data_IF_450784963882
#
_entry.id   IF_450784963882
#
_cell.length_a   1.000
_cell.length_b   1.000
_cell.length_c   1.000
_cell.angle_alpha   90.00
_cell.angle_beta   90.00
_cell.angle_gamma   90.00
#
_symmetry.space_group_name_H-M   'P 1'
#
loop_
_entity.id
_entity.type
_entity.pdbx_description
1 polymer ?
#
# COMPACT_ATOMS: atom_id res chain seq x y z
N UNK A 1 -0.24 -3.07 -3.93
CA UNK A 1 -1.16 -3.83 -3.74
C UNK A 1 -2.40 -4.64 -4.22
N UNK A 2 -3.12 -5.23 -4.53
CA UNK A 2 -4.28 -5.70 -5.08
C UNK A 2 -5.95 -6.53 -4.57
N UNK A 3 -6.11 -7.12 -5.50
CA UNK A 3 -7.43 -8.31 -5.13
C UNK A 3 -6.92 -8.87 -4.32
N UNK A 4 -5.30 -9.92 -4.79
CA UNK A 4 -5.21 -10.94 -3.71
C UNK A 4 -4.12 -10.52 -3.00
N UNK A 5 -3.89 -9.51 -2.68
CA UNK A 5 -3.25 -8.64 -1.90
C UNK A 5 -3.50 -7.05 -1.19
N UNK A 6 -4.68 -7.42 -0.08
CA UNK A 6 -5.23 -5.99 0.30
C UNK A 6 -4.20 -6.24 2.04
N UNK A 7 -3.48 -5.19 2.43
CA UNK A 7 -2.96 -5.13 3.76
C UNK A 7 -3.86 -5.53 4.99
N UNK A 8 -3.68 -6.51 6.12
CA UNK A 8 -4.60 -6.38 7.24
C UNK A 8 -5.98 -6.51 7.33
N UNK A 9 -6.30 -6.95 5.56
CA UNK A 9 -8.34 -7.08 5.88
C UNK A 9 -8.65 -7.95 6.78
N UNK A 10 -7.63 -9.16 6.88
CA UNK A 10 -8.70 -9.95 7.64
C UNK A 10 -8.13 -9.69 9.29
N UNK A 11 -7.25 -8.85 9.92
CA UNK A 11 -7.18 -8.07 11.09
C UNK A 11 -8.65 -6.99 11.22
N UNK A 12 -9.09 -6.33 10.20
CA UNK A 12 -9.64 -5.44 10.28
C UNK A 12 -10.99 -5.81 10.16
N UNK A 13 -11.55 -6.64 9.65
CA UNK A 13 -12.51 -7.37 10.01
C UNK A 13 -12.80 -8.36 11.12
N UNK A 14 -11.81 -8.55 11.63
CA UNK A 14 -11.70 -8.94 12.85
C UNK A 14 -11.97 -8.18 14.33
N UNK A 15 -11.88 -6.88 13.93
CA UNK A 15 -11.86 -5.45 14.59
C UNK A 15 -10.39 -5.55 15.44
N UNK A 16 -9.70 -6.08 14.75
CA UNK A 16 -8.02 -5.95 15.88
C UNK A 16 -6.95 -4.87 15.90
N UNK A 17 -6.40 -4.29 16.68
CA UNK A 17 -5.49 -3.23 16.47
C UNK A 17 -4.65 -3.36 15.24
N UNK A 18 -4.39 -2.17 14.62
CA UNK A 18 -3.40 -2.54 13.39
C UNK A 18 -2.05 -1.60 14.59
N UNK A 19 -1.06 -2.79 14.28
CA UNK A 19 0.36 -2.23 15.28
C UNK A 19 1.12 -1.12 13.75
N UNK A 20 0.76 -0.27 13.91
CA UNK A 20 1.41 0.60 13.03
C UNK A 20 1.08 2.48 13.93
N UNK A 21 2.23 3.35 13.90
CA UNK A 21 1.71 4.47 14.07
C UNK A 21 0.59 5.01 12.97
N UNK A 22 -0.46 5.95 13.28
CA UNK A 22 -1.35 6.22 12.15
C UNK A 22 -1.21 7.33 11.34
N UNK A 23 -0.16 8.18 11.67
CA UNK A 23 0.16 9.34 11.11
C UNK A 23 1.26 9.13 10.64
N UNK A 24 1.69 8.00 10.24
CA UNK A 24 3.00 7.54 9.28
C UNK A 24 2.62 7.77 8.00
N UNK A 25 3.28 7.73 7.01
CA UNK A 25 3.02 7.86 5.37
C UNK A 25 3.58 6.27 5.06
N UNK A 26 2.31 6.04 4.19
CA UNK A 26 2.18 4.93 3.28
C UNK A 26 2.57 5.36 1.88
N UNK A 27 3.76 4.52 0.79
CA UNK A 27 3.10 4.69 -0.73
C UNK A 27 2.95 3.77 -1.09
N UNK A 28 1.77 3.86 -1.85
CA UNK A 28 1.10 2.98 -2.70
C UNK A 28 1.36 2.54 -3.66
N UNK A 29 1.28 1.08 -4.51
CA UNK A 29 1.13 1.11 -6.10
C UNK A 29 0.45 -0.44 -6.06
N UNK A 30 -0.49 -0.19 -7.35
CA UNK A 30 -1.34 -1.35 -7.36
C UNK A 30 -0.89 -2.07 -8.11
N UNK A 31 -0.81 -3.73 -8.09
CA UNK A 31 -0.13 -4.23 -8.63
C UNK A 31 -0.32 -4.54 -10.31
N UNK A 32 -1.51 -4.20 -10.63
CA UNK A 32 -1.31 -3.94 -12.43
C UNK A 32 -0.56 -2.53 -12.56
N UNK A 33 -0.72 -1.53 -12.17
CA UNK A 33 0.04 -0.62 -12.21
C UNK A 33 1.29 -0.39 -11.97
N UNK A 34 1.60 -1.53 -11.16
CA UNK A 34 3.30 -1.49 -10.99
C UNK A 34 3.78 -2.48 -12.74
N UNK A 35 3.24 -3.53 -12.58
CA UNK A 35 3.46 -3.98 -14.16
C UNK A 35 3.28 -3.16 -15.28
N UNK A 36 2.71 -2.57 -15.51
CA UNK A 36 2.51 -1.79 -16.40
C UNK A 36 4.00 -0.99 -16.65
N UNK A 37 3.95 -0.49 -15.27
CA UNK A 37 5.36 0.82 -15.30
C UNK A 37 6.76 -0.12 -15.72
N UNK A 38 6.92 -1.63 -15.43
CA UNK A 38 7.81 -2.05 -15.32
C UNK A 38 7.59 -2.99 -16.79
N UNK A 39 6.58 -3.13 -17.73
CA UNK A 39 6.90 -3.17 -18.98
C UNK A 39 7.04 -2.14 -19.90
N UNK A 40 6.45 -0.68 -19.51
CA UNK A 40 6.98 0.56 -20.07
C UNK A 40 7.89 0.98 -19.87
N UNK A 41 8.67 0.79 -18.49
CA UNK A 41 10.30 1.32 -18.35
C UNK A 41 11.28 -0.15 -19.49
N UNK A 42 10.95 -0.96 -19.91
CA UNK A 42 11.45 -2.37 -20.14
C UNK A 42 11.42 -1.93 -21.81
N UNK A 43 10.51 -1.59 -22.35
CA UNK A 43 10.19 -1.07 -23.58
C UNK A 43 10.92 0.17 -24.05
N UNK A 44 11.21 1.26 -23.53
CA UNK A 44 11.51 2.66 -23.38
C UNK A 44 13.08 2.60 -23.87
N UNK A 45 13.36 3.48 -24.96
CA UNK A 45 14.62 4.27 -25.46
C UNK A 45 15.47 4.89 -24.43
N UNK A 46 16.05 4.21 -23.30
CA UNK A 46 16.36 5.39 -22.21
C UNK A 46 18.14 4.75 -21.91
N UNK A 47 18.52 5.61 -21.97
CA UNK A 47 20.25 6.22 -21.71
C UNK A 47 20.26 5.79 -19.89
N UNK A 48 21.05 4.44 -19.98
CA UNK A 48 21.39 3.73 -19.02
C UNK A 48 22.82 4.20 -18.59
N UNK A 49 22.68 4.17 -16.81
CA UNK A 49 21.64 3.14 -16.05
C UNK A 49 20.60 4.31 -15.61
N UNK A 50 19.65 3.77 -15.11
CA UNK A 50 18.28 4.75 -15.25
C UNK A 50 17.94 4.20 -13.64
N UNK A 51 18.03 4.96 -12.72
CA UNK A 51 16.50 4.57 -11.59
C UNK A 51 15.37 5.58 -11.17
N UNK A 52 13.87 4.66 -11.00
CA UNK A 52 12.68 5.14 -10.80
C UNK A 52 12.47 4.60 -9.75
N UNK A 53 11.61 4.99 -8.89
CA UNK A 53 10.84 5.31 -7.62
C UNK A 53 9.49 5.15 -7.96
N UNK A 54 8.68 4.56 -7.51
CA UNK A 54 7.69 3.39 -8.33
C UNK A 54 6.41 3.92 -6.92
N UNK A 55 5.48 4.98 -7.14
CA UNK A 55 4.30 4.92 -6.54
C UNK A 55 3.47 5.58 -7.42
N UNK A 56 2.07 5.22 -6.75
CA UNK A 56 0.82 6.27 -7.40
C UNK A 56 1.11 7.74 -7.19
N UNK A 57 1.89 8.17 -6.72
CA UNK A 57 2.41 9.62 -6.67
C UNK A 57 1.45 10.06 -5.64
N UNK A 58 0.81 9.58 -4.42
CA UNK A 58 -0.70 9.59 -3.97
C UNK A 58 0.24 9.80 -2.55
N UNK A 59 0.83 10.07 -1.32
CA UNK A 59 1.79 9.32 -0.47
C UNK A 59 0.14 10.07 0.80
N UNK A 60 -0.22 8.58 1.33
CA UNK A 60 -1.15 8.86 2.43
C UNK A 60 -0.70 8.30 3.88
N UNK A 61 -1.20 9.37 4.43
CA UNK A 61 -1.46 8.53 5.85
C UNK A 61 -2.07 7.31 6.18
N UNK A 62 -1.20 6.30 6.97
CA UNK A 62 -2.11 5.21 7.76
C UNK A 62 -3.01 4.99 8.13
N UNK A 63 -3.37 6.43 8.75
CA UNK A 63 -5.37 6.14 9.19
C UNK A 63 -5.68 6.20 8.65
N UNK A 64 -5.89 7.18 6.84
CA UNK A 64 -6.45 7.52 6.05
C UNK A 64 -7.30 6.20 5.70
N UNK A 65 -6.11 5.48 4.92
CA UNK A 65 -6.09 3.83 4.29
C UNK A 65 -6.48 3.27 5.15
N UNK A 66 -6.37 3.05 6.32
CA UNK A 66 -7.21 2.00 6.75
C UNK A 66 -8.33 2.43 6.94
N UNK A 67 -8.93 3.95 7.24
CA UNK A 67 -10.38 4.11 7.73
C UNK A 67 -10.81 3.59 6.22
N UNK A 68 -10.65 4.29 5.27
CA UNK A 68 -10.99 3.83 3.86
C UNK A 68 -11.23 2.57 3.15
N UNK A 69 -10.10 1.87 3.79
CA UNK A 69 -10.44 0.18 3.78
C UNK A 69 -11.41 -0.36 4.81
N UNK A 70 -11.56 -0.03 5.53
CA UNK A 70 -13.20 -0.06 6.81
C UNK A 70 -14.00 -0.01 6.05
N UNK A 71 -14.23 1.35 5.71
CA UNK A 71 -15.23 2.22 4.81
C UNK A 71 -15.77 1.00 3.68
N UNK A 72 -15.01 0.21 3.56
CA UNK A 72 -15.26 -0.30 1.46
C UNK A 72 -15.46 -1.77 1.89
N UNK A 73 -14.82 -2.13 3.23
CA UNK A 73 -14.98 -3.89 3.44
C UNK A 73 -16.33 -4.09 4.71
N UNK A 74 -16.66 -2.67 5.07
CA UNK A 74 -17.88 -2.20 5.84
C UNK A 74 -17.57 -3.04 7.43
N UNK A 75 -16.35 -2.59 7.33
CA UNK A 75 -15.51 -3.29 8.74
C UNK A 75 -15.44 -2.72 9.73
N UNK A 76 -15.24 -2.56 11.33
CA UNK A 76 -15.41 -1.28 12.21
C UNK A 76 -14.38 -0.49 11.82
N UNK A 77 -14.51 0.99 12.74
CA UNK A 77 -13.55 1.54 12.23
C UNK A 77 -11.99 1.49 12.96
N UNK A 78 -11.21 1.77 12.37
CA UNK A 78 -9.34 0.78 12.75
C UNK A 78 -9.28 1.42 13.88
N UNK A 79 -8.65 0.53 14.89
CA UNK A 79 -7.75 0.88 15.92
C UNK A 79 -6.24 0.77 15.71
N UNK A 80 -5.47 1.86 16.47
CA UNK A 80 -4.51 1.29 16.03
C UNK A 80 -3.14 1.43 17.37
N UNK A 81 -2.39 0.32 17.77
CA UNK A 81 -1.80 -0.08 18.54
C UNK A 81 -0.23 0.35 18.42
N UNK A 82 0.66 1.13 19.37
CA UNK A 82 1.75 1.60 18.87
C UNK A 82 2.76 0.28 18.79
N UNK A 83 3.82 0.12 17.82
CA UNK A 83 4.66 -0.80 17.46
C UNK A 83 5.51 -1.24 18.77
N UNK A 84 5.79 -0.04 19.51
CA UNK A 84 6.70 -0.16 20.28
C UNK A 84 6.49 -1.05 21.89
N UNK A 85 4.87 -0.56 21.88
CA UNK A 85 4.30 -1.23 22.91
C UNK A 85 3.64 -2.60 22.88
N UNK A 86 4.17 -3.69 21.90
CA UNK A 86 4.49 -5.04 21.86
C UNK A 86 5.36 -5.19 22.64
N UNK A 87 5.22 -6.02 23.65
CA UNK A 87 6.47 -6.38 24.84
C UNK A 87 6.83 -7.05 23.77
N UNK A 88 8.66 -7.56 23.60
CA UNK A 88 9.36 -8.14 23.23
C UNK A 88 8.71 -9.56 23.13
N UNK A 89 8.40 -9.94 24.33
CA UNK A 89 8.06 -11.40 24.45
C UNK A 89 7.21 -11.49 23.88
N UNK A 90 6.21 -11.24 23.39
CA UNK A 90 4.84 -10.56 22.79
C UNK A 90 4.66 -11.02 21.15
N UNK A 91 6.12 -10.56 21.06
CA UNK A 91 5.94 -10.72 19.12
C UNK A 91 6.67 -12.10 19.06
N UNK A 92 6.09 -12.68 18.08
CA UNK A 92 6.94 -13.86 17.61
C UNK A 92 8.15 -13.56 16.98
N UNK A 93 8.93 -14.71 17.31
CA UNK A 93 10.45 -14.02 17.48
C UNK A 93 10.90 -14.31 15.48
N UNK A 94 10.28 -14.44 15.06
CA UNK A 94 10.24 -14.11 13.34
C UNK A 94 9.82 -12.18 13.28
N UNK A 95 10.72 -11.78 13.25
CA UNK A 95 10.82 -10.10 12.55
C UNK A 95 10.32 -10.44 10.92
N UNK A 96 9.13 -10.93 10.54
CA UNK A 96 8.55 -11.21 9.04
C UNK A 96 8.97 -9.98 8.81
N UNK A 97 8.86 -10.07 7.32
CA UNK A 97 9.12 -8.72 6.37
C UNK A 97 8.30 -7.82 6.74
N UNK A 98 7.58 -7.93 6.73
CA UNK A 98 5.88 -6.76 6.86
C UNK A 98 6.32 -5.99 8.29
N UNK A 99 6.53 -6.67 9.44
CA UNK A 99 7.28 -6.09 10.94
C UNK A 99 8.00 -4.64 10.72
N UNK A 100 9.36 -4.91 9.87
CA UNK A 100 10.41 -4.07 9.27
C UNK A 100 9.25 -2.40 8.90
N UNK A 101 8.36 -3.21 7.54
CA UNK A 101 7.30 -1.60 6.69
C UNK A 101 6.32 -0.83 7.54
N UNK A 102 6.40 -1.53 8.86
CA UNK A 102 5.43 -0.74 10.00
C UNK A 102 5.71 0.40 10.37
N UNK A 103 7.23 0.43 10.60
CA UNK A 103 7.79 1.20 11.27
C UNK A 103 8.44 2.60 10.54
N UNK A 104 8.26 2.63 8.78
CA UNK A 104 8.94 3.26 8.04
C UNK A 104 7.47 4.39 7.79
N UNK A 105 8.02 6.05 7.75
CA UNK A 105 7.78 6.81 7.77
C UNK A 105 8.57 7.94 6.71
N UNK A 106 8.36 7.73 5.02
CA UNK A 106 8.78 8.33 4.09
C UNK A 106 8.12 8.81 3.36
N UNK A 107 8.21 9.57 2.35
CA UNK A 107 7.50 10.06 1.09
C UNK A 107 8.33 9.53 0.07
N UNK A 108 7.95 9.55 -0.95
CA UNK A 108 8.00 8.80 -2.43
C UNK A 108 7.55 9.61 -2.90
N UNK A 109 8.75 10.50 -4.25
CA UNK A 109 7.90 11.14 -5.32
C UNK A 109 8.51 10.32 -6.74
N UNK A 110 7.22 10.11 -7.20
CA UNK A 110 7.75 9.40 -8.35
C UNK A 110 8.04 10.78 -9.82
N UNK A 111 7.76 11.46 -9.51
CA UNK A 111 8.07 12.49 -10.38
C UNK A 111 8.91 12.01 -11.62
N UNK A 112 10.46 11.67 -11.14
CA UNK A 112 11.23 11.61 -12.19
C UNK A 112 10.81 10.06 -13.35
N UNK A 113 10.13 9.22 -13.07
CA UNK A 113 9.08 8.42 -13.61
C UNK A 113 7.99 9.30 -14.33
N UNK A 114 7.04 9.98 -14.12
CA UNK A 114 5.88 10.58 -14.88
C UNK A 114 6.52 11.88 -16.01
N UNK A 115 7.72 12.12 -15.50
CA UNK A 115 8.35 13.12 -16.29
C UNK A 115 9.31 12.51 -17.44
N UNK A 116 9.48 11.46 -17.22
CA UNK A 116 10.63 10.35 -18.22
C UNK A 116 9.66 9.90 -19.22
N UNK A 117 8.94 9.38 -18.88
CA UNK A 117 7.95 7.91 -19.68
C UNK A 117 6.70 8.35 -19.58
N UNK A 118 5.80 7.95 -20.34
CA UNK A 118 4.41 8.21 -20.60
C UNK A 118 3.48 7.17 -19.76
N UNK A 119 3.67 7.23 -18.50
CA UNK A 119 2.98 6.24 -17.53
C UNK A 119 1.41 6.90 -17.44
N UNK A 120 0.65 5.41 -17.55
CA UNK A 120 -0.56 5.80 -17.20
C UNK A 120 -1.48 4.95 -15.91
N UNK A 121 -2.02 5.83 -15.58
CA UNK A 121 -2.26 4.77 -14.20
C UNK A 121 -3.63 4.59 -14.20
N UNK A 122 -4.36 3.33 -13.86
CA UNK A 122 -5.23 2.36 -14.05
C UNK A 122 -5.72 2.97 -13.07
N UNK A 123 -5.10 3.37 -11.50
CA UNK A 123 -5.55 3.26 -10.98
C UNK A 123 -5.23 4.68 -9.97
N UNK A 124 -5.18 5.87 -10.01
CA UNK A 124 -4.16 7.38 -9.81
C UNK A 124 -4.30 7.35 -8.49
N UNK A 125 -5.15 6.83 -7.74
CA UNK A 125 -4.81 6.90 -6.19
C UNK A 125 -5.29 5.54 -5.66
N UNK A 126 -4.72 5.54 -4.25
CA UNK A 126 -5.05 4.13 -3.74
C UNK A 126 -6.45 4.44 -3.13
N UNK A 127 -7.34 5.11 -3.29
CA UNK A 127 -8.62 5.09 -2.90
C UNK A 127 -9.42 4.35 -4.41
N UNK A 128 -8.96 4.16 -5.62
CA UNK A 128 -9.46 3.75 -6.65
C UNK A 128 -8.95 2.42 -6.65
N UNK A 129 -7.90 2.13 -6.25
CA UNK A 129 -7.27 0.69 -6.28
C UNK A 129 -7.72 -0.25 -5.31
N UNK A 130 -8.00 0.60 -3.90
CA UNK A 130 -8.48 -0.12 -2.85
C UNK A 130 -10.24 -0.62 -3.34
N UNK A 131 -10.88 0.46 -4.00
CA UNK A 131 -12.37 0.35 -4.16
C UNK A 131 -12.54 -0.99 -5.55
N UNK A 132 -12.03 -0.91 -6.33
CA UNK A 132 -11.12 -2.30 -7.10
C UNK A 132 -10.87 -3.55 -6.34
N UNK A 133 -9.67 -3.57 -5.78
CA UNK A 133 -9.24 -4.82 -4.89
C UNK A 133 -10.66 -5.45 -4.05
N UNK A 134 -11.54 -4.30 -3.14
CA UNK A 134 -12.36 -5.00 -2.64
C UNK A 134 -13.26 -5.90 -3.56
N UNK A 135 -14.03 -4.74 -4.69
CA UNK A 135 -15.03 -5.45 -5.34
C UNK A 135 -14.50 -6.51 -5.83
N UNK A 136 -13.57 -6.82 -6.45
CA UNK A 136 -13.36 -8.37 -7.13
C UNK A 136 -12.94 -9.20 -6.05
N UNK A 137 -12.93 -8.74 -4.52
CA UNK A 137 -12.73 -9.85 -3.88
C UNK A 137 -14.11 -10.15 -3.37
N UNK A 138 -14.96 -9.72 -3.48
CA UNK A 138 -16.46 -10.26 -3.35
C UNK A 138 -17.18 -10.83 -4.63
N UNK A 139 -16.59 -10.59 -5.87
CA UNK A 139 -17.11 -10.91 -6.88
C UNK A 139 -16.84 -12.86 -7.02
N UNK A 140 -15.66 -13.24 -6.64
CA UNK A 140 -15.11 -14.90 -6.69
C UNK A 140 -16.28 -15.83 -5.96
N UNK A 141 -17.62 -15.34 -5.77
CA UNK A 141 -18.85 -16.19 -5.26
C UNK A 141 -19.58 -17.49 -6.30
#
# INVERSE_FOLDING_TARGET
YGPDRIPRRADLLAGKPIAATPDSYLNLIQVEDAADIVVTVAAADLSLPKLYTVSDGNPALRADYYAELSRLLDAPPPTFQFADAVPAASAPETKSPNSRRSTGDKRISNQRLTQELPIRFHYPTYRHGLADAVERLGGET
#
